data_IF_787507942710
#
_entry.id   IF_787507942710
#
_cell.length_a   1.000
_cell.length_b   1.000
_cell.length_c   1.000
_cell.angle_alpha   90.00
_cell.angle_beta   90.00
_cell.angle_gamma   90.00
#
_symmetry.space_group_name_H-M   'P 1'
#
loop_
_entity.id
_entity.type
_entity.pdbx_description
1 polymer ?
#
# COMPACT_ATOMS: atom_id res chain seq x y z
N UNK A 1 -14.41 -15.81 -2.04
CA UNK A 1 -13.16 -16.27 -1.13
C UNK A 1 -12.57 -17.28 -1.14
N UNK A 2 -11.04 -17.91 -1.00
CA UNK A 2 -10.80 -19.20 -0.93
C UNK A 2 -11.06 -19.62 0.41
N UNK A 3 -11.04 -21.25 0.92
CA UNK A 3 -11.28 -21.21 1.93
C UNK A 3 -9.81 -21.16 3.32
N UNK A 4 -9.07 -20.80 2.60
CA UNK A 4 -7.68 -19.69 3.14
C UNK A 4 -8.28 -18.44 4.00
N UNK A 5 -8.57 -17.74 2.52
CA UNK A 5 -9.15 -16.60 3.24
C UNK A 5 -10.04 -16.25 4.49
N UNK A 6 -11.11 -17.34 4.25
CA UNK A 6 -12.00 -17.70 5.05
C UNK A 6 -12.03 -17.76 6.65
N UNK A 7 -10.98 -19.06 6.66
CA UNK A 7 -9.73 -19.08 8.04
C UNK A 7 -9.26 -18.36 8.31
N UNK A 8 -8.48 -17.43 7.64
CA UNK A 8 -7.64 -16.67 8.17
C UNK A 8 -8.52 -15.42 8.52
N UNK A 9 -9.46 -14.91 8.00
CA UNK A 9 -10.67 -13.42 8.71
C UNK A 9 -11.08 -14.53 10.10
N UNK A 10 -11.88 -15.06 9.58
CA UNK A 10 -12.62 -15.61 11.16
C UNK A 10 -11.50 -15.94 12.15
N UNK A 11 -10.60 -16.36 11.78
CA UNK A 11 -8.76 -15.87 12.93
C UNK A 11 -8.52 -14.74 13.46
N UNK A 12 -8.79 -13.64 12.49
CA UNK A 12 -8.85 -12.37 12.53
C UNK A 12 -9.37 -11.75 13.37
N UNK A 13 -11.24 -11.86 13.49
CA UNK A 13 -12.48 -11.53 14.00
C UNK A 13 -12.33 -12.39 15.47
N UNK A 14 -11.72 -13.55 15.79
CA UNK A 14 -11.59 -13.95 17.41
C UNK A 14 -10.54 -12.92 17.78
N UNK A 15 -9.37 -13.45 17.29
CA UNK A 15 -7.88 -12.17 18.06
C UNK A 15 -7.61 -10.87 18.38
N UNK A 16 -8.93 -10.21 17.59
CA UNK A 16 -8.34 -8.66 17.09
C UNK A 16 -9.07 -8.07 18.85
N UNK A 17 -8.85 -7.53 19.16
CA UNK A 17 -9.19 -6.57 20.11
C UNK A 17 -9.20 -4.83 20.18
N UNK A 18 -8.58 -4.70 19.36
CA UNK A 18 -9.24 -3.18 18.44
C UNK A 18 -10.08 -3.36 17.72
N UNK A 19 -11.35 -2.30 18.53
CA UNK A 19 -12.23 -1.98 18.13
C UNK A 19 -12.92 -1.48 16.81
N UNK A 20 -12.31 -0.65 16.14
CA UNK A 20 -12.43 -0.15 14.74
C UNK A 20 -11.84 -1.00 13.46
N UNK A 21 -10.54 -2.19 14.07
CA UNK A 21 -10.45 -2.97 13.33
C UNK A 21 -11.37 -4.12 13.54
N UNK A 22 -12.29 -4.43 14.31
CA UNK A 22 -13.18 -5.32 14.45
C UNK A 22 -14.70 -4.62 13.28
N UNK A 23 -14.35 -3.88 13.51
CA UNK A 23 -15.53 -3.41 12.52
C UNK A 23 -15.54 -3.32 11.14
N UNK A 24 -13.98 -2.91 10.26
CA UNK A 24 -13.30 -3.36 8.95
C UNK A 24 -13.48 -5.00 8.86
N UNK A 25 -13.25 -5.48 9.67
CA UNK A 25 -12.79 -7.61 9.55
C UNK A 25 -14.58 -7.81 9.25
N UNK A 26 -15.43 -6.64 9.32
CA UNK A 26 -16.96 -7.14 9.11
C UNK A 26 -17.65 -6.82 7.73
N UNK A 27 -16.44 -6.39 6.91
CA UNK A 27 -16.72 -6.07 5.68
C UNK A 27 -15.91 -7.10 4.73
N UNK A 28 -16.83 -7.95 3.39
CA UNK A 28 -16.40 -9.18 2.79
C UNK A 28 -15.31 -8.53 2.16
N UNK A 29 -14.25 -9.26 1.88
CA UNK A 29 -13.30 -9.11 0.75
C UNK A 29 -13.46 -9.67 -0.23
N UNK A 30 -12.84 -8.66 -1.85
CA UNK A 30 -13.26 -9.47 -2.77
C UNK A 30 -12.79 -11.00 -2.77
N UNK A 31 -13.52 -11.56 -3.93
CA UNK A 31 -13.22 -12.56 -4.42
C UNK A 31 -12.24 -13.03 -5.54
N UNK A 32 -10.82 -13.56 -5.49
CA UNK A 32 -9.85 -13.47 -6.38
C UNK A 32 -10.07 -13.73 -7.61
N UNK A 33 -11.31 -13.96 -8.16
CA UNK A 33 -12.12 -13.78 -9.56
C UNK A 33 -12.92 -12.63 -9.94
N UNK A 34 -13.27 -11.99 -8.89
CA UNK A 34 -13.51 -10.66 -8.84
C UNK A 34 -12.68 -9.40 -10.34
N UNK A 35 -13.57 -9.13 -11.00
CA UNK A 35 -13.00 -8.09 -12.60
C UNK A 35 -12.90 -7.07 -11.54
N UNK A 36 -11.84 -6.15 -11.92
CA UNK A 36 -10.94 -5.14 -11.26
C UNK A 36 -11.94 -3.93 -11.37
N UNK A 37 -12.87 -3.71 -12.62
CA UNK A 37 -13.67 -2.70 -12.63
C UNK A 37 -14.90 -2.48 -11.71
N UNK A 38 -14.86 -4.02 -11.01
CA UNK A 38 -15.86 -4.15 -9.96
C UNK A 38 -15.33 -3.97 -8.63
N UNK A 39 -14.42 -3.87 -8.30
CA UNK A 39 -13.53 -3.13 -7.41
C UNK A 39 -13.21 -1.93 -7.05
N UNK A 40 -13.51 -1.63 -5.80
CA UNK A 40 -12.77 -0.39 -4.96
C UNK A 40 -11.60 -0.84 -4.29
N UNK A 41 -10.33 -0.08 -4.42
CA UNK A 41 -9.25 -0.55 -3.96
C UNK A 41 -8.65 0.71 -3.30
N UNK A 42 -7.29 0.81 -2.40
CA UNK A 42 -6.96 1.73 -1.91
C UNK A 42 -5.30 1.63 -2.20
N UNK A 43 -4.84 2.80 -2.77
CA UNK A 43 -3.18 2.39 -2.95
C UNK A 43 -3.00 3.43 -1.76
N UNK A 44 -1.30 2.72 -1.14
CA UNK A 44 -0.68 3.10 0.12
C UNK A 44 0.36 3.36 -0.15
N UNK A 45 1.26 4.33 0.37
CA UNK A 45 2.50 4.57 0.94
C UNK A 45 2.85 5.00 2.17
N UNK A 46 3.95 4.11 2.67
CA UNK A 46 4.61 4.86 3.99
C UNK A 46 5.56 5.63 4.01
N UNK A 47 5.95 6.85 4.09
CA UNK A 47 7.44 7.14 4.61
C UNK A 47 8.04 6.67 5.99
N UNK A 48 9.58 5.92 5.93
CA UNK A 48 9.55 5.59 7.47
C UNK A 48 10.86 5.59 7.71
N UNK A 49 11.44 5.33 9.05
CA UNK A 49 12.62 5.47 9.73
C UNK A 49 13.58 4.83 9.06
N UNK A 50 13.25 3.47 8.25
CA UNK A 50 14.21 2.66 7.94
C UNK A 50 13.44 1.75 7.40
N UNK A 51 13.99 0.16 6.82
CA UNK A 51 13.01 -0.49 6.43
C UNK A 51 12.56 -1.66 7.27
N UNK A 52 13.35 -1.97 8.21
CA UNK A 52 12.48 -2.69 9.77
C UNK A 52 11.41 -2.46 10.41
N UNK A 53 9.92 -3.22 9.96
CA UNK A 53 9.16 -2.64 10.79
C UNK A 53 8.71 -3.09 12.24
N UNK A 54 10.14 -3.52 12.52
CA UNK A 54 9.88 -3.85 13.94
C UNK A 54 10.75 -3.26 14.84
N UNK A 55 11.91 -1.91 14.11
CA UNK A 55 12.63 -1.46 14.60
C UNK A 55 12.37 0.10 14.14
N UNK A 56 12.06 0.30 13.18
CA UNK A 56 11.67 1.34 12.30
C UNK A 56 10.39 2.04 12.56
N UNK A 57 10.11 3.24 12.10
CA UNK A 57 8.52 3.96 12.86
C UNK A 57 7.82 4.59 11.20
N UNK A 58 6.49 4.52 11.33
CA UNK A 58 6.20 5.38 10.37
C UNK A 58 6.08 6.48 10.44
N UNK A 59 6.55 7.92 9.54
CA UNK A 59 6.70 9.23 10.00
C UNK A 59 6.22 9.83 8.91
N UNK A 60 5.12 9.30 7.51
CA UNK A 60 3.96 9.66 6.96
C UNK A 60 3.15 8.57 6.49
N UNK A 61 2.03 8.61 5.96
CA UNK A 61 1.25 8.27 5.10
C UNK A 61 0.33 8.62 4.27
N UNK A 62 0.82 7.92 3.11
CA UNK A 62 -0.19 8.99 1.94
C UNK A 62 -1.37 7.58 1.38
N UNK A 63 -2.22 8.08 1.02
CA UNK A 63 -3.15 6.69 0.27
C UNK A 63 -4.23 7.72 -0.50
N UNK A 64 -4.62 6.96 -1.63
CA UNK A 64 -5.85 7.19 -2.45
C UNK A 64 -6.91 6.35 -2.85
N UNK A 65 -8.04 6.29 -2.55
CA UNK A 65 -8.90 5.28 -3.28
C UNK A 65 -8.84 5.03 -5.00
N UNK A 66 -9.20 4.02 -5.40
CA UNK A 66 -9.63 3.37 -6.48
C UNK A 66 -10.95 2.85 -6.86
N UNK A 67 -11.55 2.67 -8.15
CA UNK A 67 -12.59 2.41 -8.13
C UNK A 67 -12.11 1.99 -9.56
N UNK A 68 -11.93 0.48 -9.90
CA UNK A 68 -11.72 -0.22 -11.10
C UNK A 68 -10.81 0.14 -11.81
N UNK A 69 -10.72 1.65 -13.02
CA UNK A 69 -9.81 2.04 -13.93
C UNK A 69 -9.57 3.23 -13.47
N UNK A 70 -9.99 4.06 -12.17
CA UNK A 70 -10.02 5.31 -12.41
C UNK A 70 -9.68 5.57 -10.54
N UNK A 71 -8.52 6.70 -10.71
CA UNK A 71 -8.76 7.15 -9.68
C UNK A 71 -8.84 8.13 -8.86
N UNK A 72 -9.54 8.57 -7.42
CA UNK A 72 -10.20 9.29 -7.22
C UNK A 72 -9.49 10.17 -6.61
N UNK A 73 -8.83 10.78 -6.80
CA UNK A 73 -7.82 12.04 -6.87
C UNK A 73 -8.22 13.01 -5.32
N UNK A 74 -9.90 13.55 -5.49
CA UNK A 74 -10.46 13.91 -4.33
C UNK A 74 -10.10 13.43 -2.87
N UNK A 75 -9.82 11.80 -3.02
CA UNK A 75 -9.90 11.03 -1.66
C UNK A 75 -8.09 11.28 -1.56
N UNK A 76 -6.99 11.67 -2.46
CA UNK A 76 -5.70 11.66 -1.84
C UNK A 76 -5.55 12.20 -0.57
N UNK A 77 -5.20 11.43 0.39
CA UNK A 77 -4.60 12.18 1.56
C UNK A 77 -3.37 11.37 1.97
N UNK A 78 -2.23 12.93 2.96
CA UNK A 78 -0.78 12.66 3.01
C UNK A 78 -1.43 12.95 4.55
N UNK A 79 -0.99 11.89 6.05
CA UNK A 79 -0.54 12.12 7.38
C UNK A 79 0.69 12.13 7.39
N UNK A 80 1.44 13.58 8.15
CA UNK A 80 2.60 12.87 8.64
C UNK A 80 2.50 12.76 10.10
N UNK A 81 2.95 12.06 10.87
CA UNK A 81 3.14 10.92 11.89
C UNK A 81 3.96 11.22 12.99
N UNK A 82 3.56 11.72 14.19
CA UNK A 82 4.93 12.05 14.97
C UNK A 82 5.87 10.75 15.53
N UNK A 83 6.68 10.67 15.58
CA UNK A 83 7.42 9.62 16.33
C UNK A 83 7.95 9.58 17.45
N UNK A 84 8.58 8.83 18.40
CA UNK A 84 8.15 9.14 20.12
C UNK A 84 10.40 8.82 20.28
N UNK A 85 11.07 8.68 19.32
CA UNK A 85 12.13 8.35 19.17
C UNK A 85 13.21 9.47 19.92
N UNK A 86 14.03 9.14 20.72
CA UNK A 86 14.80 10.70 20.78
C UNK A 86 15.88 10.59 20.02
N UNK A 87 16.53 9.63 18.92
CA UNK A 87 17.04 9.55 17.65
C UNK A 87 16.80 10.57 16.76
N UNK A 88 15.29 10.81 16.42
CA UNK A 88 14.83 11.83 15.50
C UNK A 88 14.71 10.31 14.11
N UNK A 89 14.16 11.45 13.36
CA UNK A 89 14.00 10.62 11.49
C UNK A 89 15.32 10.32 10.99
N UNK A 90 16.31 10.69 12.05
CA UNK A 90 17.93 9.90 11.10
C UNK A 90 18.37 10.16 9.91
N UNK A 91 18.73 9.28 9.42
CA UNK A 91 19.61 9.23 8.02
C UNK A 91 18.04 9.25 6.98
N UNK A 92 17.29 9.08 7.36
CA UNK A 92 16.18 8.83 6.59
C UNK A 92 15.33 9.79 5.61
N UNK A 93 15.95 11.36 6.42
CA UNK A 93 15.51 12.18 5.99
C UNK A 93 16.04 12.55 4.80
N UNK A 94 17.30 12.03 4.33
CA UNK A 94 17.63 12.38 3.67
C UNK A 94 17.11 11.99 1.99
N UNK A 95 16.11 10.80 2.35
CA UNK A 95 15.40 10.36 1.07
C UNK A 95 13.67 10.72 1.10
N UNK A 96 13.43 10.85 2.16
CA UNK A 96 11.85 11.74 1.84
C UNK A 96 11.88 13.17 2.49
N UNK A 97 12.82 13.82 2.86
CA UNK A 97 12.75 15.35 2.99
C UNK A 97 12.31 15.71 4.03
N UNK A 98 11.50 14.65 4.78
CA UNK A 98 10.64 15.13 6.24
C UNK A 98 12.21 15.04 7.39
N UNK A 99 11.53 16.33 7.70
CA UNK A 99 12.72 17.16 9.23
C UNK A 99 11.64 16.56 10.72
N UNK A 100 12.61 16.34 11.51
CA UNK A 100 11.99 16.49 12.91
C UNK A 100 11.23 17.61 13.08
N UNK A 101 11.50 18.84 12.45
CA UNK A 101 10.28 20.14 12.77
C UNK A 101 9.11 19.82 12.05
N UNK A 102 9.22 18.99 10.94
CA UNK A 102 8.24 18.70 10.28
C UNK A 102 7.14 17.97 11.00
N UNK A 103 7.71 17.00 11.63
CA UNK A 103 6.57 16.42 12.86
C UNK A 103 6.60 16.91 14.04
N UNK A 104 6.59 18.23 14.52
CA UNK A 104 6.08 18.81 15.85
C UNK A 104 5.05 19.02 15.83
N UNK A 105 3.81 18.83 14.54
CA UNK A 105 2.52 19.65 14.66
C UNK A 105 2.05 17.81 13.90
N UNK A 106 3.28 17.05 13.72
CA UNK A 106 2.11 15.82 13.11
C UNK A 106 1.54 15.27 14.17
N UNK A 107 0.50 13.93 13.43
CA UNK A 107 -0.46 13.34 14.07
C UNK A 107 0.09 12.20 15.07
N UNK A 108 -0.89 11.57 15.64
CA UNK A 108 -0.58 10.40 16.65
C UNK A 108 -0.80 8.92 15.55
N UNK A 109 0.15 8.19 16.20
CA UNK A 109 -0.35 6.84 15.60
C UNK A 109 -1.59 6.34 15.49
N UNK A 110 -2.09 6.48 16.74
CA UNK A 110 -3.82 6.45 16.64
C UNK A 110 -4.30 7.12 16.35
N UNK A 111 -4.39 8.45 15.30
CA UNK A 111 -4.82 9.49 14.53
C UNK A 111 -4.87 8.87 13.37
N UNK A 112 -3.66 8.40 12.64
CA UNK A 112 -3.62 7.88 11.36
C UNK A 112 -3.73 6.64 11.35
N UNK A 113 -4.26 5.37 12.47
CA UNK A 113 -5.06 4.44 12.26
C UNK A 113 -6.56 4.48 12.24
N UNK A 114 -6.72 5.63 12.92
CA UNK A 114 -8.56 6.23 12.78
C UNK A 114 -8.91 5.96 11.67
N UNK A 115 -7.93 7.22 10.97
CA UNK A 115 -8.57 7.59 9.42
C UNK A 115 -8.03 6.66 8.31
N UNK A 116 -7.01 5.78 8.34
CA UNK A 116 -6.38 5.16 7.10
C UNK A 116 -7.52 3.67 7.46
N UNK A 117 -7.66 3.43 8.65
CA UNK A 117 -8.49 1.95 8.66
C UNK A 117 -9.70 1.86 7.88
N UNK A 118 -10.86 2.74 7.98
CA UNK A 118 -11.90 3.04 7.52
C UNK A 118 -11.75 2.74 5.67
N UNK A 119 -10.48 3.43 5.46
CA UNK A 119 -10.46 3.11 3.86
C UNK A 119 -10.09 2.13 3.05
N UNK A 120 -9.35 1.47 4.23
CA UNK A 120 -9.34 -0.17 3.98
C UNK A 120 -10.13 -1.18 3.94
N UNK A 121 -11.39 -0.63 4.30
CA UNK A 121 -12.47 -1.98 5.13
C UNK A 121 -12.86 -2.61 3.40
N UNK A 122 -12.75 -4.00 3.26
CA UNK A 122 -13.19 -4.41 2.48
C UNK A 122 -12.46 -4.54 1.24
N UNK A 123 -11.56 -3.39 0.71
CA UNK A 123 -10.63 -3.21 -0.44
C UNK A 123 -9.62 -3.99 -0.23
N UNK A 124 -8.70 -4.32 -1.73
CA UNK A 124 -7.60 -4.80 -2.02
C UNK A 124 -6.80 -3.51 -1.75
N UNK A 125 -5.44 -3.53 -0.86
CA UNK A 125 -3.96 -2.57 -0.78
C UNK A 125 -3.10 -2.75 -1.75
N UNK A 126 -2.98 -1.72 -2.37
CA UNK A 126 -1.86 -1.50 -3.86
C UNK A 126 -0.93 -0.67 -3.28
N UNK A 127 0.69 -0.93 -3.84
CA UNK A 127 1.30 -0.34 -2.72
C UNK A 127 2.84 -1.39 -3.91
N UNK A 128 3.82 -0.19 -3.79
CA UNK A 128 5.55 -0.35 -4.67
C UNK A 128 5.77 -1.18 -3.94
N UNK A 129 5.94 -2.85 -3.65
CA UNK A 129 6.65 -3.03 -2.54
C UNK A 129 6.24 -3.44 -1.37
N UNK A 130 5.40 -3.54 -1.40
CA UNK A 130 3.90 -4.20 -0.81
C UNK A 130 4.08 -4.82 0.28
N UNK A 131 5.43 -5.71 0.60
CA UNK A 131 6.09 -6.04 2.11
C UNK A 131 6.12 -5.33 2.71
N UNK A 132 6.57 -4.25 2.60
CA UNK A 132 6.59 -2.48 3.38
C UNK A 132 5.57 -2.40 4.00
N UNK A 133 4.54 -1.55 3.66
CA UNK A 133 3.27 -1.32 4.13
C UNK A 133 2.81 -2.55 4.78
N UNK A 134 2.69 -3.80 4.12
CA UNK A 134 1.90 -4.73 5.08
C UNK A 134 2.67 -4.89 5.80
N UNK A 135 4.38 -4.97 6.25
CA UNK A 135 5.01 -4.97 7.26
C UNK A 135 4.69 -4.05 8.75
N UNK A 136 4.81 -2.97 7.92
CA UNK A 136 4.15 -2.09 8.97
C UNK A 136 3.10 -1.36 9.47
N UNK A 137 2.28 -1.78 8.69
CA UNK A 137 0.82 -1.79 9.04
C UNK A 137 0.19 -3.01 9.82
N UNK A 138 1.25 -4.25 9.79
CA UNK A 138 0.78 -5.18 10.94
C UNK A 138 1.21 -5.17 12.09
N UNK A 139 2.64 -4.44 11.98
CA UNK A 139 3.27 -3.74 13.45
C UNK A 139 2.61 -2.63 13.92
N UNK A 140 1.85 -2.03 13.54
CA UNK A 140 0.91 -1.44 13.84
C UNK A 140 -0.10 -1.46 14.83
N UNK A 141 -0.80 -2.30 13.92
CA UNK A 141 -2.18 -3.00 14.23
C UNK A 141 -2.09 -3.70 15.62
N UNK A 142 -0.53 -4.79 15.67
CA UNK A 142 -0.18 -5.11 16.74
C UNK A 142 -0.20 -4.66 17.89
N UNK A 143 0.52 -3.28 18.53
CA UNK A 143 0.83 -2.16 19.08
C UNK A 143 -0.72 -1.95 19.54
N UNK A 144 -1.66 -1.97 18.52
CA UNK A 144 -2.81 -1.30 19.38
C UNK A 144 -3.81 -2.66 19.53
N UNK A 145 -3.19 -3.94 20.22
CA UNK A 145 -4.13 -4.65 19.81
C UNK A 145 -5.02 -5.34 19.27
N UNK A 146 -4.98 -5.26 17.71
CA UNK A 146 -4.92 -5.46 16.55
C UNK A 146 -4.29 -6.64 16.00
N UNK A 147 -4.83 -7.31 14.52
CA UNK A 147 -4.01 -8.59 13.89
C UNK A 147 -3.85 -7.68 12.54
N UNK A 148 -2.60 -8.65 12.05
CA UNK A 148 -2.41 -7.94 10.63
C UNK A 148 -3.72 -8.10 9.68
N UNK A 149 -3.73 -7.06 8.54
CA UNK A 149 -4.84 -7.04 7.66
C UNK A 149 -4.78 -8.35 6.47
N UNK A 150 -6.38 -9.10 6.97
CA UNK A 150 -6.63 -10.53 5.64
C UNK A 150 -6.47 -9.85 4.27
N UNK A 151 -6.64 -8.29 3.97
CA UNK A 151 -6.50 -7.98 3.14
C UNK A 151 -6.07 -8.40 1.60
N UNK A 152 -6.15 -8.63 0.49
CA UNK A 152 -5.33 -8.89 -0.53
C UNK A 152 -4.38 -7.83 -0.78
N UNK A 153 -3.13 -8.05 -1.24
CA UNK A 153 -2.01 -6.99 -1.50
C UNK A 153 -1.61 -7.33 -3.29
N UNK A 154 -1.98 -5.96 -3.67
CA UNK A 154 -1.69 -5.72 -5.25
C UNK A 154 -0.14 -5.30 -4.66
N UNK A 155 1.24 -5.59 -5.53
CA UNK A 155 2.37 -5.65 -5.34
C UNK A 155 2.66 -4.73 -6.76
N UNK A 156 3.01 -3.80 -7.46
CA UNK A 156 3.00 -3.27 -8.32
C UNK A 156 4.50 -3.41 -8.63
N UNK A 157 5.53 -3.58 -7.91
CA UNK A 157 6.73 -4.15 -7.81
C UNK A 157 6.79 -5.30 -8.51
N UNK A 158 6.03 -6.09 -7.80
CA UNK A 158 6.14 -7.70 -8.46
C UNK A 158 5.20 -8.21 -9.52
N UNK A 159 4.49 -7.23 -9.60
CA UNK A 159 3.65 -7.55 -11.05
C UNK A 159 4.53 -6.86 -11.97
N UNK A 160 5.03 -5.90 -12.27
CA UNK A 160 6.25 -5.38 -13.01
C UNK A 160 7.18 -6.25 -13.29
N UNK A 161 7.88 -7.32 -12.61
CA UNK A 161 8.72 -7.98 -13.02
C UNK A 161 8.27 -9.38 -13.42
N UNK A 162 7.03 -9.72 -13.25
CA UNK A 162 5.85 -10.75 -14.00
C UNK A 162 6.12 -10.55 -15.11
N UNK A 163 5.69 -9.35 -15.58
CA UNK A 163 4.82 -8.76 -16.84
C UNK A 163 6.72 -8.79 -17.58
N UNK A 164 7.77 -8.20 -17.14
CA UNK A 164 9.32 -8.43 -17.76
C UNK A 164 9.47 -9.62 -18.50
N UNK A 165 9.35 -10.78 -16.88
CA UNK A 165 9.52 -12.16 -17.49
C UNK A 165 8.88 -12.77 -18.48
N UNK A 166 7.58 -12.31 -18.27
CA UNK A 166 6.79 -12.59 -19.86
C UNK A 166 7.09 -12.23 -21.10
N UNK A 167 7.53 -10.86 -20.98
CA UNK A 167 8.35 -10.20 -22.58
C UNK A 167 9.37 -10.63 -22.72
N UNK A 168 9.60 -12.32 -22.25
CA UNK A 168 11.66 -12.37 -22.23
C UNK A 168 12.69 -11.37 -21.98
N UNK A 169 12.26 -10.06 -21.79
CA UNK A 169 12.98 -9.24 -21.44
C UNK A 169 13.79 -10.12 -19.91
N UNK A 170 15.38 -10.67 -19.94
CA UNK A 170 15.74 -10.88 -18.99
C UNK A 170 15.84 -10.29 -17.87
N UNK A 171 15.48 -10.33 -16.90
CA UNK A 171 15.50 -9.74 -15.62
C UNK A 171 16.48 -9.48 -14.86
N UNK A 172 17.56 -10.63 -15.77
CA UNK A 172 18.88 -11.19 -14.74
C UNK A 172 19.66 -9.72 -14.73
N UNK A 173 19.43 -8.46 -15.26
CA UNK A 173 20.52 -7.66 -15.38
C UNK A 173 19.94 -6.18 -14.34
N UNK A 174 18.32 -6.56 -14.10
CA UNK A 174 17.65 -5.56 -13.81
C UNK A 174 17.00 -5.37 -12.67
N UNK A 175 18.04 -5.24 -11.82
CA UNK A 175 17.54 -5.00 -10.53
C UNK A 175 17.39 -4.27 -9.49
N UNK A 176 18.37 -2.95 -10.66
CA UNK A 176 18.28 -1.79 -9.92
C UNK A 176 17.34 -1.24 -10.64
N UNK A 177 16.35 -1.40 -11.78
CA UNK A 177 15.32 -1.03 -12.50
C UNK A 177 13.83 -1.11 -12.29
N UNK A 178 13.37 -1.58 -11.06
CA UNK A 178 12.06 -1.83 -10.44
C UNK A 178 11.89 -1.16 -9.06
N UNK A 179 12.60 0.28 -9.01
CA UNK A 179 11.94 1.50 -8.30
C UNK A 179 10.70 1.73 -9.09
N UNK A 180 10.00 2.34 -8.43
CA UNK A 180 8.99 3.00 -8.75
C UNK A 180 8.97 4.08 -9.65
N UNK A 181 9.91 4.74 -9.69
CA UNK A 181 10.27 5.36 -10.69
C UNK A 181 10.68 5.05 -12.25
N UNK A 182 11.77 3.89 -12.46
CA UNK A 182 11.72 3.68 -13.32
C UNK A 182 10.54 2.23 -13.81
N UNK A 183 9.79 1.85 -13.13
CA UNK A 183 8.41 1.40 -13.50
C UNK A 183 7.54 2.27 -13.79
N UNK A 184 7.68 3.52 -13.43
CA UNK A 184 6.79 4.52 -14.45
C UNK A 184 7.28 4.61 -15.63
N UNK A 185 8.20 5.05 -16.05
CA UNK A 185 9.34 5.55 -16.62
C UNK A 185 9.27 4.42 -17.82
N UNK A 186 9.51 3.34 -17.11
CA UNK A 186 9.00 2.22 -18.32
C UNK A 186 7.98 1.88 -19.17
N UNK A 187 6.68 2.43 -18.42
CA UNK A 187 5.51 2.51 -18.59
C UNK A 187 5.32 3.94 -19.63
N UNK A 188 6.23 4.94 -19.78
CA UNK A 188 5.66 6.50 -20.33
C UNK A 188 4.94 7.15 -19.52
N UNK A 189 4.88 6.83 -17.97
CA UNK A 189 4.27 7.48 -17.58
C UNK A 189 4.72 8.70 -16.80
N UNK A 190 4.68 10.03 -16.44
CA UNK A 190 5.23 11.30 -16.46
C UNK A 190 5.54 11.08 -15.07
N UNK A 191 6.90 11.84 -14.47
CA UNK A 191 7.61 12.11 -13.40
C UNK A 191 6.72 12.93 -12.58
N UNK A 192 6.60 12.31 -11.13
CA UNK A 192 5.93 12.80 -9.81
C UNK A 192 7.05 13.53 -8.77
N UNK A 193 6.33 14.22 -7.86
CA UNK A 193 6.71 14.61 -6.71
C UNK A 193 6.81 13.33 -6.03
N UNK A 194 8.64 13.10 -5.90
CA UNK A 194 8.91 11.64 -5.36
C UNK A 194 9.33 11.95 -3.47
N UNK A 195 9.54 11.31 -2.89
CA UNK A 195 9.27 11.07 -1.69
C UNK A 195 8.15 12.07 -0.65
N UNK A 196 6.90 11.87 -1.52
CA UNK A 196 5.85 12.31 -0.73
C UNK A 196 4.84 11.21 -0.30
N UNK A 197 4.26 10.91 0.80
CA UNK A 197 3.86 9.14 0.96
C UNK A 197 2.67 9.19 -0.16
N UNK A 198 1.60 10.16 -0.11
CA UNK A 198 0.60 10.52 -0.73
C UNK A 198 0.96 10.78 -2.38
N UNK A 199 2.31 11.50 -2.95
CA UNK A 199 2.55 11.03 -4.34
C UNK A 199 2.49 9.66 -4.53
N UNK A 200 3.25 9.36 -3.95
CA UNK A 200 4.12 7.77 -4.40
C UNK A 200 2.71 7.03 -4.13
N UNK A 201 1.76 6.86 -3.70
CA UNK A 201 0.20 6.43 -3.84
C UNK A 201 -0.08 6.87 -5.16
N UNK A 202 -0.36 7.98 -5.06
CA UNK A 202 -1.05 8.05 -6.46
C UNK A 202 0.01 7.58 -8.21
N UNK A 203 0.96 7.76 -7.37
CA UNK A 203 1.90 7.17 -8.61
C UNK A 203 2.15 5.84 -8.50
N UNK A 204 1.78 4.63 -7.86
CA UNK A 204 1.96 3.47 -7.40
C UNK A 204 0.49 3.00 -8.32
N UNK A 205 -0.60 3.94 -7.85
CA UNK A 205 -2.21 3.87 -8.58
C UNK A 205 -1.82 3.71 -10.35
N UNK A 206 -1.32 4.93 -10.51
CA UNK A 206 -1.08 5.03 -12.20
C UNK A 206 -0.60 3.64 -12.45
N UNK A 207 0.78 3.24 -11.95
CA UNK A 207 1.32 2.45 -12.60
C UNK A 207 0.81 1.06 -12.30
N UNK A 208 0.05 0.70 -11.38
CA UNK A 208 -1.15 -0.18 -11.81
C UNK A 208 -2.32 -0.10 -12.79
N UNK A 209 -2.47 0.87 -13.09
CA UNK A 209 -3.74 1.23 -14.14
C UNK A 209 -2.90 0.70 -15.50
N UNK A 210 -1.81 1.42 -15.54
CA UNK A 210 -0.51 1.53 -17.18
C UNK A 210 -0.17 -0.52 -16.95
N UNK A 211 -0.16 -1.51 -15.67
CA UNK A 211 -0.08 -2.30 -16.29
C UNK A 211 -1.07 -3.21 -16.04
N UNK A 212 -2.49 -2.64 -15.87
CA UNK A 212 -3.60 -3.78 -15.63
C UNK A 212 -3.94 -3.26 -17.59
N UNK A 213 -4.01 -1.94 -18.54
CA UNK A 213 -3.47 -1.73 -19.78
C UNK A 213 -2.60 -2.95 -20.52
N UNK A 214 -1.80 -3.14 -20.21
CA UNK A 214 -0.98 -4.36 -20.84
C UNK A 214 -2.06 -5.95 -20.70
N UNK A 215 -2.24 -5.81 -19.66
CA UNK A 215 -2.55 -7.26 -19.49
C UNK A 215 -4.14 -7.54 -19.86
N UNK A 216 -4.21 -6.19 -21.01
CA UNK A 216 -6.14 -5.97 -21.73
C UNK A 216 -6.91 -5.30 -21.44
N UNK A 217 -6.61 -4.64 -19.71
CA UNK A 217 -7.76 -3.57 -19.35
C UNK A 217 -8.49 -4.16 -18.50
N UNK A 218 -9.04 -3.70 -17.63
CA UNK A 218 -9.62 -3.55 -16.72
C UNK A 218 -11.19 -4.65 -16.54
N UNK A 219 -11.28 -4.36 -17.43
CA UNK A 219 -12.64 -5.51 -17.87
C UNK A 219 -12.94 -6.92 -18.35
N UNK A 220 -11.21 -7.35 -18.55
CA UNK A 220 -10.34 -8.34 -18.40
C UNK A 220 -9.99 -8.81 -17.19
N UNK A 221 -9.00 -8.23 -16.67
CA UNK A 221 -8.27 -8.67 -15.75
C UNK A 221 -9.02 -8.63 -14.56
N UNK A 222 -8.16 -10.26 -13.72
CA UNK A 222 -9.06 -10.27 -12.20
C UNK A 222 -8.00 -9.88 -11.07
N UNK A 223 -8.52 -10.43 -9.84
CA UNK A 223 -7.92 -9.90 -8.77
C UNK A 223 -6.64 -10.90 -9.18
N UNK A 224 -6.98 -12.01 -8.75
CA UNK A 224 -6.03 -12.99 -8.74
C UNK A 224 -4.69 -12.68 -9.77
N UNK A 225 -4.85 -12.14 -10.93
CA UNK A 225 -3.69 -11.49 -11.79
C UNK A 225 -3.03 -10.87 -11.45
N UNK A 226 -3.20 -10.05 -10.53
CA UNK A 226 -2.54 -9.12 -10.52
C UNK A 226 -1.60 -9.27 -9.04
N UNK A 227 -1.97 -10.25 -8.33
CA UNK A 227 -1.70 -10.86 -6.98
C UNK A 227 0.18 -11.75 -7.10
#
# INVERSE_FOLDING_TARGET
MSLLQRLRLARARRTCSLPLQQRLLEHPLPAPGARITDLEMVALDFETTGLDAQRDQVIAAGWVLMRGDRILLASAREVRVRHDDEEGVGQSATIHGILDSDLDDAESVDALVEQLLPELAGRPVVAHAAAIERGFLATLLRRMGGVPLPNPFIDTMALERRLLDAAGSGVRELHGDLTLDACRARRGLPDHQRHSAGADAVAAAELLLAQIAQLGGAGKVRLRELR
#
